data_IF_708629035883
#
_entry.id   IF_708629035883
#
_cell.length_a   1.000
_cell.length_b   1.000
_cell.length_c   1.000
_cell.angle_alpha   90.00
_cell.angle_beta   90.00
_cell.angle_gamma   90.00
#
_symmetry.space_group_name_H-M   'P 1'
#
loop_
_entity.id
_entity.type
_entity.pdbx_description
1 polymer ?
#
# COMPACT_ATOMS: atom_id res chain seq x y z
N UNK A 1 59.22 40.71 -60.95
CA UNK A 1 59.90 40.31 -60.23
C UNK A 1 59.88 41.10 -58.52
N UNK A 2 59.26 40.72 -58.04
CA UNK A 2 59.84 40.95 -56.45
C UNK A 2 59.05 39.91 -55.45
N UNK A 3 59.03 39.04 -54.69
CA UNK A 3 58.63 37.78 -53.88
C UNK A 3 58.00 38.79 -52.68
N UNK A 4 57.03 38.57 -51.55
CA UNK A 4 56.82 38.40 -50.40
C UNK A 4 55.87 37.55 -49.61
N UNK A 5 56.86 36.84 -48.90
CA UNK A 5 56.13 35.45 -47.69
C UNK A 5 56.20 36.04 -46.48
N UNK A 6 54.69 35.53 -46.03
CA UNK A 6 54.60 35.51 -44.84
C UNK A 6 52.85 35.39 -44.40
N UNK A 7 52.48 34.66 -43.49
CA UNK A 7 53.01 33.60 -42.92
C UNK A 7 52.00 32.77 -41.87
N UNK A 8 51.90 31.29 -42.00
CA UNK A 8 50.71 30.42 -41.74
C UNK A 8 51.04 30.40 -39.78
N UNK A 9 50.30 30.96 -38.95
CA UNK A 9 49.96 30.95 -37.83
C UNK A 9 49.50 29.12 -37.68
N UNK A 10 50.43 28.16 -37.08
CA UNK A 10 49.96 27.10 -36.44
C UNK A 10 48.92 27.28 -34.57
N UNK A 11 48.06 27.05 -34.95
CA UNK A 11 47.39 27.03 -33.73
C UNK A 11 48.05 25.44 -33.28
N UNK A 12 48.01 25.86 -31.74
CA UNK A 12 48.68 24.27 -31.16
C UNK A 12 47.67 23.44 -30.84
N UNK A 13 48.07 22.25 -31.37
CA UNK A 13 47.11 21.08 -30.86
C UNK A 13 46.86 20.63 -29.24
N UNK A 14 47.68 21.57 -28.70
CA UNK A 14 47.28 21.55 -27.00
C UNK A 14 46.20 22.03 -26.09
N UNK A 15 45.56 22.85 -27.22
CA UNK A 15 44.51 24.13 -26.40
C UNK A 15 43.00 22.86 -26.97
N UNK A 16 43.04 22.50 -28.15
CA UNK A 16 41.77 21.73 -28.15
C UNK A 16 41.74 20.64 -27.26
N UNK A 17 42.42 19.74 -26.60
CA UNK A 17 42.61 18.47 -26.43
C UNK A 17 42.25 19.33 -24.27
N UNK A 18 42.51 20.07 -24.29
CA UNK A 18 41.85 20.53 -22.88
C UNK A 18 40.75 21.16 -22.15
N UNK A 19 39.60 21.71 -23.57
CA UNK A 19 38.77 21.97 -23.62
C UNK A 19 37.45 20.67 -23.99
N UNK A 20 38.27 19.69 -24.93
CA UNK A 20 37.66 18.66 -24.46
C UNK A 20 37.75 17.68 -23.36
N UNK A 21 38.67 17.58 -22.75
CA UNK A 21 38.52 16.52 -21.62
C UNK A 21 38.02 17.31 -20.56
N UNK A 22 37.60 19.40 -20.42
CA UNK A 22 36.64 19.54 -19.46
C UNK A 22 35.59 19.37 -19.89
N UNK A 23 35.22 19.20 -21.23
CA UNK A 23 33.43 19.08 -21.37
C UNK A 23 33.11 17.81 -20.48
N UNK A 24 33.90 16.52 -21.09
CA UNK A 24 33.43 14.92 -20.84
C UNK A 24 33.74 15.49 -19.19
N UNK A 25 34.79 15.43 -18.37
CA UNK A 25 34.45 15.62 -17.12
C UNK A 25 33.06 16.26 -16.64
N UNK A 26 33.11 17.23 -17.13
CA UNK A 26 31.20 17.51 -16.86
C UNK A 26 29.91 17.16 -16.69
N UNK A 27 30.04 16.27 -18.33
CA UNK A 27 29.07 15.56 -18.05
C UNK A 27 29.33 14.59 -17.36
N UNK A 28 30.08 13.65 -16.91
CA UNK A 28 30.80 12.60 -16.29
C UNK A 28 30.20 12.94 -14.54
N UNK A 29 30.32 14.29 -13.94
CA UNK A 29 29.93 14.70 -13.04
C UNK A 29 28.45 15.07 -13.12
N UNK A 30 27.33 15.59 -14.23
CA UNK A 30 26.55 15.71 -14.28
C UNK A 30 25.61 14.49 -14.08
N UNK A 31 25.99 13.44 -14.73
CA UNK A 31 25.57 11.98 -14.96
C UNK A 31 25.64 11.15 -13.48
N UNK A 32 26.65 11.38 -12.60
CA UNK A 32 27.25 11.06 -11.34
C UNK A 32 26.43 11.70 -10.28
N UNK A 33 25.87 12.76 -10.43
CA UNK A 33 24.99 13.69 -9.77
C UNK A 33 23.36 13.47 -9.84
N UNK A 34 23.54 13.12 -11.14
CA UNK A 34 22.30 12.53 -11.23
C UNK A 34 21.96 10.75 -11.00
N UNK A 35 22.66 9.52 -10.86
CA UNK A 35 22.96 8.75 -10.62
C UNK A 35 22.53 8.84 -8.95
N UNK A 36 23.13 9.98 -8.03
CA UNK A 36 22.90 9.96 -6.91
C UNK A 36 21.53 10.45 -6.39
N UNK A 37 21.01 11.31 -7.40
CA UNK A 37 19.82 10.97 -7.26
C UNK A 37 18.59 9.84 -7.63
N UNK A 38 18.97 8.75 -8.60
CA UNK A 38 18.48 7.59 -8.74
C UNK A 38 19.10 6.57 -7.91
N UNK A 39 18.90 6.31 -6.39
CA UNK A 39 18.96 5.85 -5.28
C UNK A 39 17.45 5.29 -5.14
N UNK A 40 17.20 4.13 -5.63
CA UNK A 40 16.12 3.28 -5.38
C UNK A 40 15.38 4.06 -4.07
N UNK A 41 14.33 4.14 -3.61
CA UNK A 41 14.16 5.03 -2.65
C UNK A 41 13.50 2.98 -2.39
N UNK A 42 14.35 2.52 -1.81
CA UNK A 42 14.04 1.61 -0.80
C UNK A 42 12.89 1.87 0.26
N UNK A 43 11.86 1.92 -0.44
CA UNK A 43 10.77 1.65 0.60
C UNK A 43 11.02 0.85 1.62
N UNK A 44 11.58 1.59 2.75
CA UNK A 44 11.35 0.60 4.36
C UNK A 44 10.03 0.49 4.45
N UNK A 45 9.44 -0.22 4.31
CA UNK A 45 7.86 -0.71 4.74
C UNK A 45 8.21 -0.52 6.51
N UNK A 46 7.97 0.76 6.50
CA UNK A 46 7.41 1.19 8.30
C UNK A 46 5.87 0.99 7.80
N UNK A 47 5.49 -0.37 8.34
CA UNK A 47 4.18 -0.45 9.39
C UNK A 47 3.36 0.92 9.76
N UNK A 48 2.81 1.60 9.13
CA UNK A 48 2.29 2.58 9.96
C UNK A 48 1.49 2.01 10.95
N UNK A 49 1.62 2.43 12.14
CA UNK A 49 1.12 2.26 13.59
C UNK A 49 -0.49 2.65 13.64
N UNK A 50 -1.11 1.44 12.63
CA UNK A 50 -2.38 2.45 12.46
C UNK A 50 -3.20 2.08 13.73
N UNK A 51 -3.44 3.51 14.15
CA UNK A 51 -4.44 3.45 15.36
C UNK A 51 -6.09 3.18 15.51
N UNK A 52 -6.72 2.74 14.45
CA UNK A 52 -7.70 2.80 13.85
C UNK A 52 -7.69 0.79 14.68
N UNK A 53 -8.42 1.28 15.33
CA UNK A 53 -8.85 -0.93 16.14
C UNK A 53 -9.23 -1.91 15.07
N UNK A 54 -10.09 -1.56 14.46
CA UNK A 54 -10.63 -2.04 13.05
C UNK A 54 -9.71 -2.82 11.88
N UNK A 55 -8.35 -2.49 11.74
CA UNK A 55 -7.29 -2.74 11.15
C UNK A 55 -6.41 -3.69 11.53
N UNK A 56 -6.24 -4.19 13.11
CA UNK A 56 -6.02 -5.22 13.68
C UNK A 56 -6.38 -6.36 13.83
N UNK A 57 -5.29 -6.98 12.81
CA UNK A 57 -5.78 -8.13 11.79
C UNK A 57 -4.56 -9.47 12.32
N UNK A 58 -3.39 -9.08 13.62
CA UNK A 58 -2.45 -9.70 13.79
C UNK A 58 -2.44 -9.64 15.29
N UNK A 59 -1.80 -10.42 16.15
CA UNK A 59 -1.80 -10.53 17.69
C UNK A 59 -0.39 -9.42 18.10
N UNK A 60 0.16 -8.38 18.95
CA UNK A 60 0.40 -7.88 19.19
C UNK A 60 0.45 -6.54 20.35
N UNK A 61 1.07 -6.21 20.79
CA UNK A 61 0.81 -5.10 21.72
C UNK A 61 0.82 -3.62 21.03
N UNK A 62 -0.23 -2.82 21.24
CA UNK A 62 -0.51 -1.47 20.45
C UNK A 62 -0.76 -0.37 21.22
N UNK A 63 -0.51 0.80 21.05
CA UNK A 63 -1.17 1.68 22.01
C UNK A 63 -2.05 2.64 20.86
N UNK A 64 -3.38 2.60 21.30
CA UNK A 64 -4.87 2.92 21.03
C UNK A 64 -4.48 4.40 21.67
N UNK A 65 -4.95 5.64 20.65
CA UNK A 65 -4.92 6.94 20.95
C UNK A 65 -6.29 7.09 21.49
N UNK A 66 -6.67 7.83 22.67
CA UNK A 66 -7.92 8.04 23.05
C UNK A 66 -7.80 9.79 23.27
N UNK A 67 -8.74 10.21 22.67
CA UNK A 67 -8.53 11.89 22.84
C UNK A 67 -10.38 12.07 23.84
N UNK A 68 -9.86 12.82 24.79
CA UNK A 68 -10.99 13.24 26.14
C UNK A 68 -11.12 14.30 26.16
N UNK A 69 -12.35 14.92 26.37
CA UNK A 69 -12.28 16.59 26.47
C UNK A 69 -13.64 16.93 25.37
N UNK A 70 -13.79 18.13 26.09
CA UNK A 70 -14.54 18.95 24.66
C UNK A 70 -13.88 19.18 23.13
N UNK A 71 -14.73 19.01 22.23
CA UNK A 71 -14.55 19.49 21.16
C UNK A 71 -13.43 20.66 20.94
N UNK A 72 -12.10 20.53 20.82
CA UNK A 72 -11.22 22.13 20.64
C UNK A 72 -10.60 21.86 22.07
N UNK A 73 -10.65 21.37 23.04
CA UNK A 73 -10.43 21.40 24.31
C UNK A 73 -9.39 19.92 24.39
N UNK A 74 -9.43 18.54 23.65
CA UNK A 74 -8.94 17.57 23.83
C UNK A 74 -7.50 17.24 24.15
N UNK A 75 -7.66 16.60 24.96
CA UNK A 75 -6.43 15.65 26.20
C UNK A 75 -6.35 13.74 25.54
N UNK A 76 -5.11 13.95 25.02
CA UNK A 76 -4.79 12.75 24.49
C UNK A 76 -4.44 11.92 25.70
N UNK A 77 -4.24 10.28 25.57
CA UNK A 77 -4.50 9.63 26.32
C UNK A 77 -3.84 8.68 25.38
N UNK A 78 -3.12 7.50 26.20
CA UNK A 78 -3.12 6.21 25.26
C UNK A 78 -2.90 4.97 26.07
N UNK A 79 -3.84 3.86 25.30
CA UNK A 79 -4.28 2.92 26.42
C UNK A 79 -2.99 2.14 25.46
N UNK A 80 -2.08 1.19 26.64
CA UNK A 80 -2.09 -0.24 25.99
C UNK A 80 -2.56 -0.94 26.32
N UNK A 81 -2.69 -1.57 24.59
CA UNK A 81 -3.61 -3.11 24.61
C UNK A 81 -2.85 -4.07 24.22
N UNK A 82 -2.97 -5.71 24.68
CA UNK A 82 -2.28 -6.55 23.96
C UNK A 82 -3.21 -7.49 23.12
N UNK A 83 -3.05 -7.78 21.73
CA UNK A 83 -4.19 -8.51 21.41
C UNK A 83 -3.10 -10.09 21.27
N UNK A 84 -3.90 -11.08 21.18
CA UNK A 84 -3.69 -12.43 21.57
C UNK A 84 -4.75 -13.39 20.51
N UNK A 85 -4.29 -14.31 19.69
CA UNK A 85 -5.10 -15.20 19.01
C UNK A 85 -4.89 -16.40 20.32
N UNK A 86 -5.97 -17.50 20.16
CA UNK A 86 -5.55 -18.87 21.12
C UNK A 86 -4.67 -19.08 21.00
N UNK A 87 -3.37 -19.46 20.19
CA UNK A 87 -1.99 -19.94 20.17
C UNK A 87 -1.47 -19.10 21.01
N UNK A 88 -1.19 -17.90 20.98
CA UNK A 88 -0.20 -16.99 21.24
C UNK A 88 0.02 -16.84 22.42
N UNK A 89 1.19 -17.11 22.76
CA UNK A 89 2.23 -17.07 23.98
C UNK A 89 2.65 -15.60 24.17
N UNK A 90 2.54 -15.57 25.55
CA UNK A 90 2.85 -14.59 26.41
C UNK A 90 4.09 -14.27 27.55
N UNK A 91 5.03 -14.02 27.28
CA UNK A 91 6.51 -14.54 28.33
C UNK A 91 6.65 -12.79 29.29
N UNK A 92 5.75 -13.04 29.85
CA UNK A 92 5.63 -12.08 31.28
C UNK A 92 6.92 -11.48 31.83
N UNK A 93 7.91 -12.73 31.76
CA UNK A 93 9.54 -12.50 32.01
C UNK A 93 10.69 -12.09 30.83
N UNK A 94 10.67 -12.59 29.93
CA UNK A 94 10.98 -11.52 28.86
C UNK A 94 10.57 -10.86 28.06
N UNK A 95 9.08 -10.04 28.73
CA UNK A 95 8.57 -9.21 28.10
C UNK A 95 8.14 -9.15 26.52
N UNK A 96 7.62 -10.14 25.87
CA UNK A 96 7.94 -10.45 24.81
C UNK A 96 6.33 -11.53 24.60
N UNK A 97 5.64 -11.63 23.39
CA UNK A 97 4.84 -12.35 22.82
C UNK A 97 5.84 -12.75 21.47
N UNK A 98 4.97 -13.92 21.22
CA UNK A 98 5.02 -14.89 19.92
C UNK A 98 3.70 -15.58 19.88
N UNK A 99 3.82 -16.22 18.15
CA UNK A 99 2.07 -16.35 17.56
C UNK A 99 2.48 -16.85 16.32
N UNK A 100 2.31 -18.07 16.43
CA UNK A 100 2.36 -18.54 14.80
C UNK A 100 1.42 -20.10 14.71
N UNK A 101 1.17 -19.98 13.24
CA UNK A 101 -0.04 -21.10 12.83
C UNK A 101 0.62 -22.15 12.69
N UNK A 102 -0.51 -23.12 12.42
CA UNK A 102 0.33 -24.90 11.99
C UNK A 102 0.37 -24.72 10.46
N UNK A 103 0.98 -25.10 9.66
CA UNK A 103 1.83 -25.44 8.79
C UNK A 103 1.28 -26.64 7.90
N UNK A 104 0.34 -26.40 6.38
CA UNK A 104 0.23 -27.36 5.70
C UNK A 104 1.01 -27.18 4.47
N UNK A 105 1.63 -28.60 3.95
CA UNK A 105 2.78 -28.72 2.89
C UNK A 105 2.83 -29.81 2.23
N UNK A 106 2.84 -30.09 1.06
CA UNK A 106 2.49 -30.95 -0.27
C UNK A 106 3.39 -32.22 0.28
N UNK A 107 3.14 -33.63 0.07
CA UNK A 107 3.73 -34.39 0.74
C UNK A 107 5.33 -34.52 0.29
N UNK A 108 6.33 -34.81 1.03
CA UNK A 108 7.88 -34.99 1.01
C UNK A 108 8.75 -33.84 0.34
N UNK A 109 7.60 -32.59 1.08
CA UNK A 109 8.66 -31.43 0.95
C UNK A 109 9.21 -30.21 1.46
N UNK A 110 9.24 -30.81 3.00
CA UNK A 110 9.97 -30.98 3.98
C UNK A 110 11.75 -30.27 4.36
N UNK A 111 11.95 -31.16 3.66
CA UNK A 111 13.45 -31.21 3.22
C UNK A 111 13.53 -30.15 2.42
N UNK A 112 12.87 -29.66 1.80
CA UNK A 112 13.20 -28.59 0.70
C UNK A 112 12.81 -27.00 1.43
N UNK A 113 12.51 -26.92 2.72
CA UNK A 113 12.18 -25.58 3.16
C UNK A 113 12.79 -24.96 4.28
N UNK A 114 13.23 -23.86 3.77
CA UNK A 114 14.17 -22.94 4.61
C UNK A 114 13.45 -22.48 6.09
N UNK A 115 14.15 -22.53 6.94
CA UNK A 115 13.61 -21.53 7.99
C UNK A 115 12.66 -20.31 7.77
N UNK A 116 13.14 -19.12 6.54
CA UNK A 116 12.26 -18.49 6.32
C UNK A 116 10.70 -18.06 5.98
N UNK A 117 11.00 -20.01 4.75
CA UNK A 117 9.88 -20.00 4.61
C UNK A 117 8.77 -20.58 5.50
N UNK A 118 9.42 -21.59 6.18
CA UNK A 118 8.28 -22.03 7.69
C UNK A 118 8.00 -21.26 8.56
N UNK A 119 8.98 -19.55 8.88
CA UNK A 119 8.54 -18.49 9.68
C UNK A 119 6.95 -18.00 8.52
N UNK A 120 7.40 -17.70 7.55
CA UNK A 120 6.44 -17.29 6.38
C UNK A 120 5.14 -18.09 6.43
N UNK A 121 5.12 -19.24 5.87
CA UNK A 121 4.10 -20.09 5.82
C UNK A 121 3.25 -20.36 7.31
N UNK A 122 4.26 -20.32 8.77
CA UNK A 122 2.97 -20.33 10.11
C UNK A 122 2.69 -18.86 10.43
N UNK A 123 2.86 -17.72 9.68
CA UNK A 123 3.00 -16.62 10.02
C UNK A 123 3.63 -16.02 11.47
N UNK A 124 4.65 -17.10 11.66
CA UNK A 124 5.21 -16.43 12.73
C UNK A 124 6.02 -15.24 13.11
N UNK A 125 5.79 -14.98 14.44
CA UNK A 125 5.87 -13.52 14.57
C UNK A 125 6.31 -13.26 16.27
N UNK A 126 7.12 -12.36 16.54
CA UNK A 126 7.15 -11.94 17.98
C UNK A 126 7.16 -10.60 17.94
N UNK A 127 6.97 -9.88 19.46
CA UNK A 127 6.97 -8.81 19.53
C UNK A 127 7.21 -8.42 20.36
N UNK A 128 7.52 -7.08 21.19
CA UNK A 128 8.06 -6.80 22.67
C UNK A 128 6.70 -6.46 23.81
N UNK A 129 6.08 -6.88 24.28
CA UNK A 129 5.29 -6.16 25.55
C UNK A 129 5.18 -4.77 25.84
N UNK A 130 6.62 -4.43 25.48
CA UNK A 130 6.99 -3.14 26.11
C UNK A 130 6.69 -2.15 25.07
N UNK A 131 6.86 -2.20 23.88
CA UNK A 131 6.44 -0.89 23.32
C UNK A 131 5.97 -1.86 22.09
N UNK A 132 5.52 -3.00 21.81
CA UNK A 132 4.59 -3.47 20.55
C UNK A 132 5.64 -3.57 19.10
N UNK A 133 7.12 -3.53 19.60
CA UNK A 133 8.00 -3.47 18.13
C UNK A 133 7.97 -4.97 18.10
N UNK A 134 8.19 -5.06 16.51
CA UNK A 134 8.45 -6.67 16.45
C UNK A 134 10.43 -7.12 16.83
N UNK A 135 9.99 -8.04 17.37
CA UNK A 135 11.25 -9.03 17.73
C UNK A 135 11.45 -10.20 16.91
N UNK A 136 12.50 -10.66 16.51
CA UNK A 136 12.99 -11.21 15.34
C UNK A 136 13.23 -12.93 16.48
N UNK A 137 12.34 -13.83 14.81
CA UNK A 137 12.86 -15.40 15.47
C UNK A 137 14.68 -15.48 15.28
N UNK A 138 14.74 -15.91 15.62
CA UNK A 138 16.53 -16.33 15.76
C UNK A 138 16.77 -17.61 15.43
N UNK A 139 15.95 -18.55 16.32
CA UNK A 139 15.90 -19.81 15.85
C UNK A 139 14.54 -20.66 15.26
N UNK A 140 15.10 -21.39 14.29
CA UNK A 140 13.49 -22.97 13.86
C UNK A 140 14.09 -23.94 14.35
N UNK A 141 13.74 -24.74 14.75
CA UNK A 141 14.18 -26.20 15.06
C UNK A 141 12.87 -27.08 14.77
N UNK A 142 13.11 -27.92 13.89
CA UNK A 142 12.13 -28.79 12.98
C UNK A 142 12.31 -30.23 13.79
N UNK A 143 11.38 -30.64 14.22
CA UNK A 143 11.54 -32.28 14.90
C UNK A 143 10.43 -32.96 13.95
N UNK A 144 10.41 -34.43 14.00
CA UNK A 144 9.80 -35.76 13.14
C UNK A 144 8.60 -35.08 14.19
N UNK A 145 7.28 -35.67 13.88
CA UNK A 145 6.14 -35.80 14.90
C UNK A 145 6.25 -37.47 15.38
N UNK A 146 5.66 -37.44 16.69
CA UNK A 146 5.21 -38.97 16.87
C UNK A 146 3.65 -39.59 16.63
N UNK A 147 2.84 -38.44 16.54
CA UNK A 147 1.76 -38.50 16.45
C UNK A 147 1.44 -38.86 14.81
N UNK A 148 0.41 -39.97 14.48
CA UNK A 148 0.01 -39.96 13.27
C UNK A 148 -0.77 -39.18 12.10
N UNK A 149 -0.84 -37.82 12.58
CA UNK A 149 -1.73 -36.89 11.50
C UNK A 149 -0.49 -35.57 11.65
N UNK A 150 0.61 -35.46 12.51
CA UNK A 150 1.08 -34.46 12.33
C UNK A 150 2.26 -35.08 12.19
N UNK A 151 2.69 -34.66 10.98
CA UNK A 151 4.11 -34.88 10.18
C UNK A 151 5.05 -34.96 10.98
N UNK A 152 5.35 -33.27 11.35
CA UNK A 152 6.26 -32.51 11.98
C UNK A 152 6.02 -31.81 13.22
N UNK A 153 7.02 -31.18 14.18
CA UNK A 153 6.48 -29.69 14.64
C UNK A 153 7.39 -28.58 14.38
N UNK A 154 7.31 -27.60 14.71
CA UNK A 154 8.26 -26.87 14.68
C UNK A 154 8.37 -25.56 15.24
N UNK A 155 9.37 -25.38 15.58
CA UNK A 155 9.52 -24.40 17.21
C UNK A 155 10.05 -23.58 16.57
N UNK A 156 9.31 -22.07 16.60
CA UNK A 156 10.61 -20.99 16.61
C UNK A 156 11.11 -20.52 18.18
N UNK A 157 11.62 -19.35 17.74
CA UNK A 157 12.23 -18.82 19.20
C UNK A 157 13.00 -17.71 18.71
N UNK A 158 12.45 -16.65 19.76
CA UNK A 158 13.42 -15.52 20.04
C UNK A 158 14.69 -15.88 20.41
N UNK A 159 15.60 -14.74 20.78
CA UNK A 159 17.04 -14.54 21.52
C UNK A 159 16.78 -14.56 22.53
N UNK A 160 15.49 -14.13 23.61
CA UNK A 160 15.48 -14.20 24.82
C UNK A 160 14.72 -15.79 25.05
N UNK A 161 14.99 -16.78 24.30
CA UNK A 161 14.09 -18.34 24.59
C UNK A 161 12.73 -17.72 24.88
N UNK A 162 11.39 -16.69 24.19
CA UNK A 162 10.48 -17.08 23.88
C UNK A 162 9.62 -17.72 22.93
N UNK A 163 9.45 -19.10 23.04
CA UNK A 163 9.23 -20.13 21.87
C UNK A 163 7.63 -20.62 21.60
N UNK A 164 7.13 -20.89 20.58
CA UNK A 164 6.09 -21.17 20.40
C UNK A 164 6.35 -22.95 18.95
N UNK A 165 5.38 -23.58 19.28
CA UNK A 165 5.28 -24.98 18.57
C UNK A 165 4.41 -24.70 17.92
N UNK A 166 4.54 -24.95 16.46
CA UNK A 166 3.43 -25.02 14.92
C UNK A 166 3.22 -26.36 14.66
N UNK A 167 2.25 -27.11 14.71
CA UNK A 167 2.25 -28.59 13.70
C UNK A 167 2.24 -28.30 12.32
N UNK A 168 3.05 -29.39 11.21
CA UNK A 168 2.92 -29.67 10.19
C UNK A 168 2.07 -30.57 10.05
N UNK A 169 1.33 -30.61 8.84
CA UNK A 169 0.36 -31.63 8.27
C UNK A 169 1.18 -31.99 6.91
N UNK A 170 1.22 -32.36 6.34
CA UNK A 170 1.62 -33.08 5.01
C UNK A 170 0.56 -33.69 4.68
N UNK A 171 -0.14 -33.09 3.25
CA UNK A 171 -1.32 -33.53 2.57
C UNK A 171 -0.77 -33.90 0.77
N UNK A 172 -1.56 -34.50 0.18
CA UNK A 172 -1.92 -34.02 -1.20
C UNK A 172 -2.23 -33.04 -1.39
N UNK A 173 -1.49 -32.43 -2.66
CA UNK A 173 -2.69 -30.59 -3.09
C UNK A 173 -2.92 -31.40 -3.97
N UNK A 174 -4.47 -31.65 -3.86
CA UNK A 174 -5.68 -31.93 -5.02
C UNK A 174 -5.22 -30.39 -5.44
N UNK A 175 -4.93 -30.22 -6.73
CA UNK A 175 -5.22 -29.02 -7.40
C UNK A 175 -6.62 -29.41 -7.75
N UNK A 176 -7.47 -28.84 -7.07
CA UNK A 176 -8.98 -27.96 -7.32
C UNK A 176 -8.33 -27.57 -8.86
N UNK A 177 -8.55 -28.43 -9.62
CA UNK A 177 -9.28 -27.44 -11.20
C UNK A 177 -10.65 -27.02 -10.22
N UNK A 178 -10.38 -26.04 -10.11
CA UNK A 178 -11.55 -24.78 -9.89
C UNK A 178 -11.78 -24.78 -11.92
N UNK A 179 -12.49 -25.93 -12.34
CA UNK A 179 -12.98 -25.69 -14.24
C UNK A 179 -13.65 -24.27 -13.59
N UNK A 180 -13.46 -22.76 -14.17
CA UNK A 180 -14.11 -21.41 -14.16
C UNK A 180 -15.29 -21.56 -13.57
N UNK A 181 -15.16 -22.06 -12.07
CA UNK A 181 -16.78 -21.67 -10.82
C UNK A 181 -16.60 -20.28 -11.46
N UNK A 182 -17.49 -19.51 -12.69
CA UNK A 182 -18.23 -18.21 -12.80
C UNK A 182 -18.78 -18.46 -11.33
N UNK A 183 -18.47 -17.58 -10.32
CA UNK A 183 -19.17 -17.39 -9.26
C UNK A 183 -20.40 -16.15 -10.19
N UNK A 184 -21.08 -16.24 -10.23
CA UNK A 184 -22.22 -15.07 -10.64
C UNK A 184 -22.56 -14.81 -9.33
N UNK A 185 -21.77 -13.78 -8.91
CA UNK A 185 -22.32 -12.93 -7.79
C UNK A 185 -23.58 -12.14 -8.92
N UNK A 186 -24.58 -12.57 -8.11
CA UNK A 186 -26.35 -12.16 -8.34
C UNK A 186 -26.05 -10.91 -8.06
N UNK A 187 -25.27 -9.48 -8.84
CA UNK A 187 -25.54 -8.08 -8.87
C UNK A 187 -26.69 -8.36 -9.97
N UNK A 188 -27.90 -8.75 -9.61
CA UNK A 188 -29.06 -8.20 -9.64
C UNK A 188 -29.49 -6.66 -8.89
N UNK A 189 -28.76 -5.96 -9.17
CA UNK A 189 -29.38 -4.67 -8.92
C UNK A 189 -29.50 -4.11 -10.46
N UNK A 190 -30.96 -4.38 -11.14
CA UNK A 190 -31.28 -4.12 -12.56
C UNK A 190 -31.64 -2.38 -11.89
N UNK A 191 -30.81 -1.79 -12.13
CA UNK A 191 -30.98 0.07 -12.03
C UNK A 191 -31.81 -0.09 -13.40
N UNK A 192 -32.87 0.76 -12.95
CA UNK A 192 -33.83 0.57 -14.12
C UNK A 192 -33.25 2.24 -14.59
N UNK A 193 -32.63 1.67 -15.51
CA UNK A 193 -32.01 2.88 -16.81
C UNK A 193 -33.21 3.72 -17.58
N UNK A 194 -34.38 2.89 -16.88
CA UNK A 194 -35.87 4.06 -17.68
C UNK A 194 -35.89 5.31 -16.99
N UNK A 195 -35.87 4.90 -15.57
CA UNK A 195 -36.11 5.70 -14.57
C UNK A 195 -34.98 7.16 -14.09
N UNK A 196 -33.93 6.71 -14.59
CA UNK A 196 -32.72 7.60 -14.48
C UNK A 196 -32.82 8.79 -15.55
N UNK A 197 -32.88 7.59 -16.45
CA UNK A 197 -32.77 8.48 -17.96
C UNK A 197 -33.73 9.96 -18.21
N UNK A 198 -35.01 9.27 -17.63
CA UNK A 198 -36.10 10.38 -17.85
C UNK A 198 -36.30 11.17 -16.46
N UNK A 199 -34.96 11.30 -15.49
CA UNK A 199 -35.12 12.57 -14.55
C UNK A 199 -34.30 13.38 -15.28
N UNK A 200 -32.78 12.43 -16.00
CA UNK A 200 -31.80 13.72 -16.46
C UNK A 200 -32.47 14.06 -17.45
N UNK A 201 -33.29 14.00 -18.37
CA UNK A 201 -34.05 14.33 -19.61
C UNK A 201 -34.79 15.46 -19.11
N UNK A 202 -35.46 15.63 -18.24
CA UNK A 202 -36.74 16.27 -17.33
C UNK A 202 -35.53 17.72 -16.99
N UNK A 203 -34.89 17.47 -15.95
CA UNK A 203 -33.70 18.58 -15.80
C UNK A 203 -33.11 18.85 -16.58
N UNK A 204 -32.81 18.99 -17.76
CA UNK A 204 -32.38 19.92 -19.17
C UNK A 204 -33.37 20.38 -19.50
N UNK A 205 -34.35 19.75 -19.76
CA UNK A 205 -35.75 20.32 -20.65
C UNK A 205 -36.26 21.38 -19.22
N UNK A 206 -37.01 21.43 -18.14
CA UNK A 206 -37.75 22.01 -17.94
C UNK A 206 -37.14 23.93 -17.56
N UNK A 207 -34.94 24.25 -17.13
CA UNK A 207 -34.99 25.04 -17.23
C UNK A 207 -35.32 25.88 -19.06
N UNK A 208 -35.29 24.99 -19.49
CA UNK A 208 -34.99 25.46 -21.43
C UNK A 208 -36.78 26.12 -21.25
N UNK A 209 -37.88 25.13 -21.02
CA UNK A 209 -38.80 25.79 -21.16
C UNK A 209 -39.31 27.23 -20.30
N UNK A 210 -38.87 26.97 -19.33
CA UNK A 210 -38.72 28.20 -18.31
C UNK A 210 -38.69 29.42 -18.84
N UNK A 211 -37.45 29.63 -19.68
CA UNK A 211 -36.48 30.48 -20.05
C UNK A 211 -37.53 31.10 -21.25
N UNK A 212 -37.59 30.17 -22.06
CA UNK A 212 -39.22 30.50 -23.04
C UNK A 212 -39.85 31.11 -22.66
N UNK A 213 -40.29 30.32 -22.08
CA UNK A 213 -41.91 30.87 -21.10
C UNK A 213 -41.71 32.68 -20.44
N UNK A 214 -40.44 32.99 -19.94
CA UNK A 214 -40.32 34.37 -19.56
C UNK A 214 -39.94 35.24 -20.98
N UNK A 215 -39.15 34.47 -21.77
CA UNK A 215 -38.65 35.01 -22.76
C UNK A 215 -40.25 36.03 -23.94
N UNK A 216 -41.22 34.64 -23.95
CA UNK A 216 -42.85 35.09 -24.19
C UNK A 216 -43.65 36.40 -23.54
N UNK A 217 -43.07 35.80 -22.12
CA UNK A 217 -43.76 36.91 -21.52
C UNK A 217 -43.47 38.31 -21.40
N UNK A 218 -42.25 38.69 -21.28
CA UNK A 218 -41.30 39.69 -21.73
C UNK A 218 -41.90 40.57 -23.09
N UNK A 219 -41.88 39.82 -24.20
CA UNK A 219 -42.07 40.09 -25.62
C UNK A 219 -43.64 40.34 -25.81
N UNK A 220 -44.82 39.70 -24.54
CA UNK A 220 -46.01 40.70 -24.56
C UNK A 220 -45.79 42.13 -23.70
N UNK A 221 -45.17 42.05 -22.33
CA UNK A 221 -45.25 42.99 -21.82
C UNK A 221 -44.74 45.02 -22.82
N UNK A 222 -44.08 44.11 -23.73
CA UNK A 222 -42.97 45.01 -23.91
C UNK A 222 -44.07 45.55 -25.40
N UNK A 223 -44.71 44.63 -25.92
CA UNK A 223 -45.66 44.92 -26.57
C UNK A 223 -46.95 46.04 -26.37
N UNK A 224 -47.32 45.75 -24.91
CA UNK A 224 -48.66 46.52 -24.79
C UNK A 224 -47.44 48.04 -23.65
N UNK A 225 -46.15 47.75 -23.34
CA UNK A 225 -45.82 49.19 -23.43
C UNK A 225 -45.47 50.28 -24.41
N UNK A 226 -45.37 49.88 -25.55
CA UNK A 226 -44.72 49.81 -26.51
C UNK A 226 -46.23 50.90 -27.07
N UNK A 227 -47.27 49.93 -26.99
CA UNK A 227 -48.99 50.54 -27.72
C UNK A 227 -49.26 52.18 -26.50
N UNK A 228 -49.06 51.69 -25.34
CA UNK A 228 -49.38 52.90 -24.40
C UNK A 228 -48.40 54.54 -24.68
N UNK A 229 -47.34 54.08 -25.00
CA UNK A 229 -45.93 55.35 -25.40
C UNK A 229 -46.40 55.45 -27.33
N UNK A 230 -46.95 54.70 -27.72
CA UNK A 230 -47.13 55.53 -29.29
C UNK A 230 -48.87 55.82 -29.97
N UNK A 231 -49.81 55.67 -28.51
CA UNK A 231 -51.11 55.95 -28.86
C UNK A 231 -51.66 57.29 -28.08
N UNK A 232 -50.58 58.28 -27.87
CA UNK A 232 -50.57 59.40 -26.98
C UNK A 232 -50.44 60.76 -27.94
#
# INVERSE_FOLDING_TARGET
MNYKLKGKRYVSSSCYLVIFRMKIVKHCILLLVILCFMVPVLANDKEEETTNPESINKPGTYFIEIKVGEPGKETTRYIKTTITFPNTKINKKNQEGIDASDIRIPLNTMDSLTDKELIKKANARAWSLEDGRNVPITKVNVSKSKESQVAYTVTFSTKKNTTIISNVYEGKVTSLQFENLSIYLSEETKKNTWSITSITIAMSIIPLVLILMISIYLQRQLRTGQRILYDN
#
